data_IF_156443570385
#
_entry.id   IF_156443570385
#
_cell.length_a   1.000
_cell.length_b   1.000
_cell.length_c   1.000
_cell.angle_alpha   90.00
_cell.angle_beta   90.00
_cell.angle_gamma   90.00
#
_symmetry.space_group_name_H-M   'P 1'
#
loop_
_entity.id
_entity.type
_entity.pdbx_description
1 polymer ?
#
# COMPACT_ATOMS: atom_id res chain seq x y z
N UNK A 1 -2.53 -6.52 -9.64
CA UNK A 1 -2.98 -7.62 -9.04
C UNK A 1 -2.13 -8.16 -7.93
N UNK A 2 -1.68 -7.63 -7.25
CA UNK A 2 -1.26 -7.50 -5.58
C UNK A 2 -2.47 -6.61 -4.97
N UNK A 3 -2.29 -5.70 -5.18
CA UNK A 3 -3.76 -4.63 -5.02
C UNK A 3 -4.81 -5.16 -4.75
N UNK A 4 -5.15 -5.71 -5.39
CA UNK A 4 -6.53 -6.23 -5.66
C UNK A 4 -6.79 -7.76 -4.81
N UNK A 5 -5.98 -8.44 -4.44
CA UNK A 5 -5.78 -9.64 -3.59
C UNK A 5 -6.00 -9.21 -2.32
N UNK A 6 -5.25 -8.18 -2.07
CA UNK A 6 -5.36 -7.14 -0.62
C UNK A 6 -6.76 -6.98 -0.83
N UNK A 7 -7.55 -6.54 -1.26
CA UNK A 7 -8.73 -5.81 -1.39
C UNK A 7 -9.69 -6.97 -0.38
N UNK A 8 -9.74 -8.24 -0.95
CA UNK A 8 -10.27 -8.76 -0.21
C UNK A 8 -10.04 -9.42 0.78
N UNK A 9 -8.95 -9.67 1.27
CA UNK A 9 -8.13 -9.90 2.50
C UNK A 9 -8.90 -8.56 3.49
N UNK A 10 -8.91 -7.52 3.50
CA UNK A 10 -8.95 -6.22 3.83
C UNK A 10 -10.89 -6.21 3.88
N UNK A 11 -11.55 -6.60 2.75
CA UNK A 11 -13.23 -6.14 2.86
C UNK A 11 -13.60 -7.49 4.04
N UNK A 12 -12.56 -8.47 4.36
CA UNK A 12 -13.11 -10.14 5.05
C UNK A 12 -12.78 -9.41 6.40
N UNK A 13 -11.63 -8.42 6.67
CA UNK A 13 -11.24 -7.98 7.77
C UNK A 13 -12.06 -6.87 8.37
N UNK A 14 -12.38 -5.93 7.35
CA UNK A 14 -13.42 -4.88 7.80
C UNK A 14 -14.72 -5.47 8.02
N UNK A 15 -15.28 -6.40 7.80
CA UNK A 15 -16.82 -7.65 7.51
C UNK A 15 -16.69 -8.05 8.97
N UNK A 16 -15.84 -8.74 9.51
CA UNK A 16 -15.18 -9.43 10.79
C UNK A 16 -15.25 -7.97 12.17
N UNK A 17 -14.76 -7.13 11.66
CA UNK A 17 -15.09 -5.68 12.47
C UNK A 17 -16.55 -5.41 12.55
N UNK A 18 -17.11 -5.28 11.65
CA UNK A 18 -18.28 -5.09 11.48
C UNK A 18 -19.67 -5.94 12.14
N UNK A 19 -19.05 -7.01 12.28
CA UNK A 19 -20.03 -7.85 12.60
C UNK A 19 -20.93 -8.10 13.74
N UNK A 20 -19.69 -7.60 14.83
CA UNK A 20 -20.63 -7.19 16.33
C UNK A 20 -19.39 -6.66 16.80
N UNK A 21 -19.59 -6.07 18.50
CA UNK A 21 -18.72 -5.92 19.29
C UNK A 21 -17.74 -7.46 19.07
N UNK A 22 -18.11 -8.37 19.38
CA UNK A 22 -17.30 -10.21 19.69
C UNK A 22 -16.30 -9.30 18.48
N UNK A 23 -16.82 -9.62 17.19
CA UNK A 23 -16.05 -9.65 15.88
C UNK A 23 -14.85 -8.56 15.67
N UNK A 24 -15.78 -7.30 16.22
CA UNK A 24 -14.36 -6.10 16.13
C UNK A 24 -13.07 -6.70 17.31
N UNK A 25 -13.52 -7.29 18.82
CA UNK A 25 -12.47 -7.93 19.37
C UNK A 25 -11.95 -9.13 18.56
N UNK A 26 -12.21 -9.78 18.12
CA UNK A 26 -11.36 -10.61 17.36
C UNK A 26 -10.93 -10.11 15.88
N UNK A 27 -11.05 -9.31 15.59
CA UNK A 27 -10.46 -8.87 14.52
C UNK A 27 -9.36 -8.58 14.99
N UNK A 28 -9.56 -7.50 16.13
CA UNK A 28 -8.34 -6.66 16.76
C UNK A 28 -7.39 -8.05 17.42
N UNK A 29 -7.81 -8.98 18.02
CA UNK A 29 -6.75 -9.87 18.17
C UNK A 29 -6.42 -10.04 16.85
N UNK A 30 -6.52 -10.71 15.71
CA UNK A 30 -5.77 -11.33 14.13
C UNK A 30 -4.60 -9.90 14.35
N UNK A 31 -5.50 -8.62 14.07
CA UNK A 31 -4.07 -7.63 13.56
C UNK A 31 -3.11 -7.49 15.11
N UNK A 32 -3.01 -8.09 16.14
CA UNK A 32 -2.27 -8.09 17.55
C UNK A 32 -1.58 -9.15 16.88
N UNK A 33 -1.25 -10.39 15.94
CA UNK A 33 -0.48 -11.66 15.49
C UNK A 33 0.68 -10.62 14.56
N UNK A 34 1.90 -10.56 14.93
CA UNK A 34 3.39 -10.22 14.12
C UNK A 34 3.13 -10.80 12.66
N UNK A 35 2.43 -12.09 12.29
CA UNK A 35 1.99 -12.36 11.16
C UNK A 35 1.26 -11.67 10.47
N UNK A 36 0.27 -11.53 11.00
CA UNK A 36 -1.35 -10.36 10.05
C UNK A 36 -0.38 -8.73 9.82
N UNK A 37 0.59 -8.39 10.85
CA UNK A 37 1.37 -7.04 10.55
C UNK A 37 1.92 -6.94 9.89
N UNK A 38 2.64 -7.81 9.38
CA UNK A 38 3.64 -8.29 8.27
C UNK A 38 3.05 -8.40 7.13
N UNK A 39 1.63 -9.48 6.82
CA UNK A 39 1.02 -9.07 6.19
C UNK A 39 0.23 -7.77 5.55
N UNK A 40 -0.11 -7.04 6.84
CA UNK A 40 -0.81 -5.71 6.68
C UNK A 40 0.42 -4.66 6.45
N UNK A 41 1.60 -4.91 6.27
CA UNK A 41 2.72 -3.92 5.78
C UNK A 41 3.18 -4.01 4.61
N UNK A 42 2.98 -5.18 4.23
CA UNK A 42 3.16 -5.75 2.65
C UNK A 42 1.99 -5.02 2.20
N UNK A 43 0.45 -4.99 2.53
CA UNK A 43 -0.41 -4.39 1.52
C UNK A 43 0.21 -2.94 1.16
N UNK A 44 0.55 -2.32 2.53
CA UNK A 44 0.50 -0.99 2.78
C UNK A 44 1.45 -0.63 1.89
N UNK A 45 2.79 -1.55 1.87
CA UNK A 45 3.79 -1.27 0.80
C UNK A 45 3.74 -1.44 -0.62
N UNK A 46 2.96 -2.56 -0.87
CA UNK A 46 2.50 -2.60 -2.40
C UNK A 46 1.81 -1.25 -2.88
N UNK A 47 0.43 -0.81 -1.95
CA UNK A 47 -0.73 0.07 -1.79
C UNK A 47 0.05 1.40 -2.09
N UNK A 48 1.31 1.64 -1.72
CA UNK A 48 2.10 2.91 -1.75
C UNK A 48 2.62 3.02 -2.89
N UNK A 49 3.42 1.99 -3.43
CA UNK A 49 4.25 1.89 -4.83
C UNK A 49 3.01 1.82 -5.49
N UNK A 50 1.35 1.25 -5.64
CA UNK A 50 0.55 1.32 -6.66
C UNK A 50 0.35 3.18 -6.93
N UNK A 51 -0.02 3.69 -5.48
CA UNK A 51 -0.60 4.80 -6.14
C UNK A 51 0.94 5.63 -6.46
N UNK A 52 2.05 5.83 -6.23
CA UNK A 52 3.47 6.25 -6.37
C UNK A 52 3.35 6.47 -8.11
N UNK A 53 3.36 5.08 -8.35
CA UNK A 53 3.34 5.16 -10.05
C UNK A 53 2.38 5.39 -10.82
N UNK A 54 1.00 5.33 -9.73
CA UNK A 54 -0.44 5.72 -10.61
C UNK A 54 0.29 7.20 -11.13
N UNK A 55 0.36 8.09 -9.67
CA UNK A 55 0.74 9.93 -10.05
C UNK A 55 2.08 9.91 -10.95
N UNK A 56 3.07 8.87 -10.80
CA UNK A 56 4.06 9.25 -12.12
C UNK A 56 3.36 9.18 -13.44
N UNK A 57 2.67 7.80 -13.83
CA UNK A 57 1.67 8.02 -14.59
C UNK A 57 1.23 8.84 -15.10
N UNK A 58 -0.20 9.32 -14.13
CA UNK A 58 -0.93 10.67 -14.70
C UNK A 58 0.35 12.18 -14.89
N UNK A 59 1.03 12.02 -14.21
CA UNK A 59 2.57 13.12 -14.33
C UNK A 59 2.74 13.30 -15.91
N UNK A 60 3.18 11.64 -16.81
CA UNK A 60 2.96 11.72 -17.83
C UNK A 60 2.30 12.12 -18.71
N UNK A 61 1.02 11.39 -18.63
CA UNK A 61 -0.40 11.75 -19.13
C UNK A 61 -0.33 13.46 -19.81
N UNK A 62 -0.20 14.02 -18.43
CA UNK A 62 -0.70 15.72 -18.46
C UNK A 62 0.51 16.04 -18.78
N UNK A 63 1.64 15.86 -19.49
CA UNK A 63 3.03 15.83 -20.31
C UNK A 63 3.81 16.76 -19.19
N UNK A 64 3.63 16.67 -17.84
CA UNK A 64 4.42 17.44 -16.90
C UNK A 64 5.80 16.61 -16.35
N UNK A 65 6.26 15.57 -17.17
CA UNK A 65 7.47 14.50 -17.21
C UNK A 65 7.41 14.73 -18.61
N UNK A 66 8.94 14.97 -19.03
CA UNK A 66 9.42 14.84 -20.30
C UNK A 66 9.38 13.33 -20.89
N UNK A 67 9.42 13.11 -21.98
CA UNK A 67 9.00 11.74 -22.57
C UNK A 67 10.86 11.47 -23.27
N UNK A 68 11.31 11.50 -22.48
CA UNK A 68 12.75 10.86 -22.67
C UNK A 68 13.33 10.25 -22.21
N UNK A 69 13.74 8.90 -22.54
CA UNK A 69 14.61 7.93 -21.44
C UNK A 69 15.32 7.96 -20.36
N UNK A 70 15.90 9.42 -20.49
CA UNK A 70 17.04 9.85 -18.77
C UNK A 70 15.66 10.20 -17.95
N UNK A 71 14.35 10.83 -18.39
CA UNK A 71 13.75 11.31 -17.70
C UNK A 71 12.95 10.11 -16.73
N UNK A 72 12.61 9.28 -17.88
CA UNK A 72 11.96 8.03 -17.69
C UNK A 72 12.49 7.39 -16.51
N UNK A 73 13.83 7.30 -17.02
CA UNK A 73 14.55 6.87 -15.65
C UNK A 73 14.81 7.39 -14.27
N UNK A 74 14.99 8.73 -14.21
CA UNK A 74 15.07 9.54 -13.18
C UNK A 74 13.53 9.35 -12.40
N UNK A 75 12.43 9.68 -12.94
CA UNK A 75 11.45 9.43 -12.55
C UNK A 75 11.29 8.13 -11.88
N UNK A 76 11.91 6.76 -12.50
CA UNK A 76 11.19 5.58 -11.30
C UNK A 76 12.30 5.47 -10.72
N UNK A 77 12.98 5.91 -10.54
CA UNK A 77 14.09 5.80 -9.63
C UNK A 77 13.59 6.47 -8.49
N UNK A 78 13.04 7.76 -8.29
CA UNK A 78 12.49 8.64 -7.59
C UNK A 78 11.08 8.23 -7.12
N UNK A 79 10.26 7.23 -7.62
CA UNK A 79 9.44 6.77 -7.55
C UNK A 79 9.34 5.54 -6.20
N UNK A 80 10.67 4.69 -6.77
CA UNK A 80 10.84 3.76 -5.89
C UNK A 80 11.57 4.56 -4.60
N UNK A 81 12.45 5.44 -4.06
CA UNK A 81 12.58 6.12 -3.10
C UNK A 81 11.74 6.54 -1.99
N UNK A 82 10.47 6.91 -2.78
CA UNK A 82 9.12 7.48 -2.11
C UNK A 82 8.77 6.27 -1.75
N UNK A 83 8.89 5.28 -2.22
CA UNK A 83 7.81 3.68 -1.88
C UNK A 83 8.38 3.18 -1.28
N UNK A 84 10.08 3.18 -0.68
CA UNK A 84 10.70 2.95 0.44
C UNK A 84 10.30 3.55 1.43
N UNK A 85 10.66 5.25 1.48
CA UNK A 85 9.95 6.09 2.62
C UNK A 85 8.73 5.69 2.88
N UNK A 86 7.69 5.78 2.08
CA UNK A 86 6.68 5.32 2.97
C UNK A 86 6.36 3.95 3.39
N UNK A 87 6.77 2.89 2.63
CA UNK A 87 6.90 1.77 3.44
C UNK A 87 7.34 1.85 4.90
N UNK A 88 8.40 2.00 5.03
CA UNK A 88 9.44 2.58 6.33
C UNK A 88 8.30 3.22 7.41
N UNK A 89 7.52 4.48 7.37
CA UNK A 89 6.97 5.17 7.63
C UNK A 89 5.23 4.14 8.09
N UNK A 90 4.88 3.15 6.82
CA UNK A 90 3.89 2.26 7.32
C UNK A 90 4.20 1.38 8.33
N UNK A 91 5.35 0.54 8.05
CA UNK A 91 6.14 -0.12 9.19
C UNK A 91 5.85 0.49 10.49
N UNK A 92 6.16 1.90 10.86
CA UNK A 92 6.09 2.45 12.02
C UNK A 92 4.44 2.66 12.72
N UNK A 93 3.63 2.98 11.45
CA UNK A 93 2.82 2.96 11.59
C UNK A 93 1.76 1.22 12.34
N UNK A 94 2.42 0.07 11.91
CA UNK A 94 1.59 -1.16 11.80
C UNK A 94 1.92 -1.20 13.16
N UNK A 95 3.44 -1.34 13.76
CA UNK A 95 3.97 -1.99 14.92
C UNK A 95 3.83 -1.21 15.85
#
# INVERSE_FOLDING_TARGET
MITFVAVGILLWLLGTSLSSPEGFEQASAIMGSFFVKFIMWGILTALAYHVVVGIRHMMMDFGYLEETFEAGKRSAKISFVITVVLSLLAGVLVW
#
